data_IF_321774804671
#
_entry.id   IF_321774804671
#
_cell.length_a   1.000
_cell.length_b   1.000
_cell.length_c   1.000
_cell.angle_alpha   90.00
_cell.angle_beta   90.00
_cell.angle_gamma   90.00
#
_symmetry.space_group_name_H-M   'P 1'
#
loop_
_entity.id
_entity.type
_entity.pdbx_description
1 polymer ?
#
# COMPACT_ATOMS: atom_id res chain seq x y z
N UNK A 1 9.38 6.36 -5.63
CA UNK A 1 9.56 5.20 -4.82
C UNK A 1 10.87 4.53 -4.87
N UNK A 2 11.24 4.16 -5.42
CA UNK A 2 12.86 3.28 -5.50
C UNK A 2 13.88 3.68 -4.08
N UNK A 3 13.38 5.37 -4.01
CA UNK A 3 14.54 5.92 -3.26
C UNK A 3 14.04 5.82 -1.92
N UNK A 4 12.66 5.57 -1.59
CA UNK A 4 11.93 5.51 -0.46
C UNK A 4 12.75 4.20 0.27
N UNK A 5 12.16 3.33 -0.93
CA UNK A 5 12.36 1.74 -0.25
C UNK A 5 13.94 1.77 0.02
N UNK A 6 14.93 2.20 -1.17
CA UNK A 6 16.29 2.00 -0.08
C UNK A 6 16.75 3.13 1.23
N UNK A 7 15.87 3.81 1.74
CA UNK A 7 16.48 4.42 2.49
C UNK A 7 15.71 4.00 3.53
N UNK A 8 14.43 3.40 3.79
CA UNK A 8 13.77 2.44 4.47
C UNK A 8 14.50 0.84 4.80
N UNK A 9 14.93 0.35 3.63
CA UNK A 9 16.44 -0.81 3.93
C UNK A 9 17.61 -0.06 4.39
N UNK A 10 18.36 1.01 4.27
CA UNK A 10 19.11 1.53 5.08
C UNK A 10 19.11 1.81 6.77
N UNK A 11 17.40 1.79 6.79
CA UNK A 11 17.26 1.86 8.06
C UNK A 11 17.00 0.55 9.33
N UNK A 12 16.18 -0.16 8.09
CA UNK A 12 16.30 -1.61 8.94
C UNK A 12 17.57 -2.12 8.98
N UNK A 13 18.94 -2.28 8.09
CA UNK A 13 20.23 -2.76 8.41
C UNK A 13 20.67 -2.10 8.98
N UNK A 14 20.45 -1.02 9.69
CA UNK A 14 21.25 0.15 10.49
C UNK A 14 20.90 -1.08 11.70
N UNK A 15 19.57 -1.21 12.01
CA UNK A 15 18.53 -1.78 13.55
C UNK A 15 19.28 -3.41 12.86
N UNK A 16 19.98 -3.55 11.81
CA UNK A 16 20.12 -5.18 12.14
C UNK A 16 18.38 -5.92 11.41
N UNK A 17 17.34 -5.52 11.10
CA UNK A 17 16.16 -6.18 10.83
C UNK A 17 16.49 -6.47 8.86
N UNK A 18 15.90 -8.26 9.37
CA UNK A 18 15.65 -8.74 8.23
C UNK A 18 14.13 -8.02 7.70
N UNK A 19 14.27 -8.04 6.21
CA UNK A 19 13.52 -7.39 5.67
C UNK A 19 12.94 -8.54 4.38
N UNK A 20 11.69 -8.23 3.73
CA UNK A 20 11.32 -9.12 2.18
C UNK A 20 10.52 -8.08 1.74
N UNK A 21 10.68 -8.14 0.21
CA UNK A 21 10.24 -7.16 -1.01
C UNK A 21 9.31 -7.75 -1.44
N UNK A 22 7.58 -7.71 -1.39
CA UNK A 22 7.01 -7.70 -2.37
C UNK A 22 7.09 -6.47 -3.45
N UNK A 23 7.29 -6.79 -4.87
CA UNK A 23 7.34 -5.52 -5.86
C UNK A 23 5.94 -5.86 -6.55
N UNK A 24 5.60 -4.42 -7.08
CA UNK A 24 4.40 -4.32 -7.41
C UNK A 24 4.53 -3.87 -8.76
N UNK A 25 4.91 -4.19 -9.87
CA UNK A 25 5.40 -3.62 -11.10
C UNK A 25 6.71 -3.69 -11.72
N UNK A 26 6.82 -3.72 -12.96
CA UNK A 26 7.91 -4.10 -13.66
C UNK A 26 9.47 -3.40 -13.27
N UNK A 27 9.28 -1.77 -13.93
CA UNK A 27 10.51 -0.89 -13.64
C UNK A 27 11.01 -0.87 -12.45
N UNK A 28 10.09 -0.92 -11.31
CA UNK A 28 10.54 -1.07 -9.67
C UNK A 28 10.80 -2.09 -9.70
N UNK A 29 10.58 -3.48 -9.76
CA UNK A 29 11.10 -4.82 -9.94
C UNK A 29 12.52 -4.61 -10.69
N UNK A 30 12.65 -4.47 -11.36
CA UNK A 30 14.08 -4.51 -12.65
C UNK A 30 15.24 -3.95 -11.62
N UNK A 31 14.50 -2.65 -10.50
CA UNK A 31 15.56 -2.12 -10.49
C UNK A 31 16.37 -3.19 -8.74
N UNK A 32 14.77 -2.81 -8.23
CA UNK A 32 15.40 -3.35 -6.94
C UNK A 32 15.63 -4.83 -6.51
N UNK A 33 15.27 -5.96 -7.68
CA UNK A 33 15.78 -6.80 -8.20
C UNK A 33 17.22 -6.94 -8.18
N UNK A 34 17.76 -6.19 -8.98
CA UNK A 34 19.71 -5.49 -8.93
C UNK A 34 20.21 -5.38 -7.79
N UNK A 35 19.08 -4.81 -6.65
CA UNK A 35 19.99 -4.13 -5.35
C UNK A 35 19.93 -5.37 -4.17
N UNK A 36 19.04 -6.27 -4.22
CA UNK A 36 18.21 -6.85 -3.31
C UNK A 36 17.63 -8.26 -4.15
N UNK A 37 18.13 -8.48 -4.49
CA UNK A 37 17.87 -10.12 -5.44
C UNK A 37 17.09 -11.20 -4.55
N UNK A 38 17.87 -11.64 -3.03
CA UNK A 38 17.50 -12.49 -2.38
C UNK A 38 16.12 -11.73 -1.69
N UNK A 39 16.57 -10.83 -1.38
CA UNK A 39 14.80 -10.38 -0.20
C UNK A 39 13.51 -9.91 -1.40
N UNK A 40 13.76 -10.24 -2.51
CA UNK A 40 12.62 -9.74 -3.30
C UNK A 40 11.76 -10.96 -3.43
N UNK A 41 10.85 -11.41 -2.70
CA UNK A 41 10.28 -12.56 -2.84
C UNK A 41 8.87 -13.05 -3.93
N UNK A 42 8.37 -11.71 -4.31
CA UNK A 42 7.56 -11.62 -4.86
C UNK A 42 7.33 -10.56 -6.32
N UNK A 43 6.95 -10.61 -7.59
CA UNK A 43 7.21 -9.96 -8.44
C UNK A 43 5.34 -9.81 -9.17
N UNK A 44 4.79 -9.35 -9.07
CA UNK A 44 3.35 -9.24 -9.86
C UNK A 44 3.36 -8.11 -11.16
N UNK A 45 2.82 -8.67 -12.25
CA UNK A 45 2.40 -7.45 -13.15
C UNK A 45 1.21 -6.91 -13.16
N UNK A 46 1.03 -5.48 -12.69
CA UNK A 46 -0.17 -5.07 -12.84
C UNK A 46 -0.74 -4.43 -14.06
N UNK A 47 -2.01 -5.37 -14.58
CA UNK A 47 -3.06 -5.08 -15.26
C UNK A 47 -3.98 -4.10 -14.98
N UNK A 48 -4.09 -2.80 -15.29
CA UNK A 48 -5.62 -2.05 -14.34
C UNK A 48 -7.10 -3.02 -14.45
N UNK A 49 -6.97 -3.98 -15.28
CA UNK A 49 -7.85 -4.87 -15.47
C UNK A 49 -8.32 -5.89 -13.81
N UNK A 50 -6.91 -6.49 -13.38
CA UNK A 50 -6.99 -7.65 -12.24
C UNK A 50 -6.51 -6.80 -11.11
N UNK A 51 -6.24 -5.21 -10.92
CA UNK A 51 -5.97 -4.70 -9.67
C UNK A 51 -6.61 -5.13 -8.43
N UNK A 52 -7.85 -5.73 -8.34
CA UNK A 52 -8.32 -5.96 -7.41
C UNK A 52 -7.74 -7.46 -6.86
N UNK A 53 -8.23 -8.61 -8.06
CA UNK A 53 -7.52 -9.86 -7.48
C UNK A 53 -6.43 -10.20 -7.30
N UNK A 54 -5.55 -8.95 -7.76
CA UNK A 54 -3.79 -8.75 -7.41
C UNK A 54 -3.60 -8.79 -6.27
N UNK A 55 -4.62 -7.35 -5.55
CA UNK A 55 -4.58 -7.16 -4.24
C UNK A 55 -5.06 -7.93 -2.76
N UNK A 56 -6.02 -9.46 -3.93
CA UNK A 56 -6.62 -10.22 -3.10
C UNK A 56 -5.58 -11.39 -2.69
N UNK A 57 -4.50 -11.49 -3.56
CA UNK A 57 -3.83 -12.84 -3.57
C UNK A 57 -2.66 -12.17 -3.12
N UNK A 58 -1.53 -10.54 -2.95
CA UNK A 58 -0.89 -10.46 -2.25
C UNK A 58 -0.77 -10.44 -0.91
N UNK A 59 -2.78 -9.56 -0.40
CA UNK A 59 -3.34 -9.72 1.05
C UNK A 59 -3.32 -10.93 1.18
N UNK A 60 -4.19 -12.06 0.73
CA UNK A 60 -3.83 -13.14 1.41
C UNK A 60 -2.29 -13.73 1.68
N UNK A 61 -1.47 -13.75 0.69
CA UNK A 61 0.31 -13.97 1.02
C UNK A 61 0.87 -13.56 1.99
N UNK A 62 0.13 -12.04 2.75
CA UNK A 62 1.04 -11.19 3.62
C UNK A 62 0.56 -11.73 4.56
N UNK A 63 -0.86 -12.03 5.13
CA UNK A 63 -1.41 -12.68 6.01
C UNK A 63 -0.71 -14.01 6.52
N UNK A 64 -0.83 -15.16 5.54
CA UNK A 64 -0.30 -16.30 5.86
C UNK A 64 1.22 -16.42 6.27
N UNK A 65 1.76 -15.29 5.78
CA UNK A 65 3.23 -14.98 6.33
C UNK A 65 3.62 -14.69 7.43
N UNK A 66 2.45 -13.42 7.83
CA UNK A 66 2.12 -13.28 9.34
C UNK A 66 1.56 -13.92 9.93
N UNK A 67 1.17 -15.07 9.92
CA UNK A 67 0.46 -16.05 10.80
C UNK A 67 1.51 -16.98 11.13
N UNK A 68 2.41 -17.23 10.34
CA UNK A 68 3.79 -18.28 10.04
C UNK A 68 4.58 -17.12 11.20
N UNK A 69 4.94 -16.14 11.34
CA UNK A 69 5.69 -15.55 12.33
C UNK A 69 6.97 -15.54 11.34
N UNK A 70 7.00 -15.00 10.12
CA UNK A 70 7.99 -14.82 9.69
C UNK A 70 8.41 -13.47 9.41
N UNK A 71 7.26 -12.41 9.90
CA UNK A 71 7.77 -10.85 10.02
C UNK A 71 6.47 -10.47 11.36
N UNK A 72 7.05 -9.35 11.60
CA UNK A 72 6.56 -8.71 13.14
C UNK A 72 5.44 -7.67 12.49
N UNK A 73 5.99 -7.00 11.21
CA UNK A 73 5.16 -5.24 10.57
C UNK A 73 5.62 -5.84 8.73
N UNK A 74 4.54 -5.26 8.72
CA UNK A 74 4.26 -5.19 7.18
C UNK A 74 4.05 -3.56 6.53
N UNK A 75 4.70 -2.61 5.47
CA UNK A 75 4.45 -1.66 5.45
C UNK A 75 4.18 -1.32 3.93
N UNK A 76 3.20 -0.13 3.42
CA UNK A 76 3.33 -0.09 1.59
C UNK A 76 3.83 1.00 1.26
N UNK A 77 4.77 1.06 0.49
CA UNK A 77 5.23 2.45 -0.24
C UNK A 77 4.72 2.21 -1.47
N UNK A 78 3.98 3.52 -1.85
CA UNK A 78 3.59 3.72 -2.97
C UNK A 78 3.72 5.24 -3.37
N UNK A 79 3.13 5.47 -4.43
CA UNK A 79 3.02 7.15 -4.90
C UNK A 79 1.39 7.66 -4.37
N UNK A 80 1.17 8.67 -3.68
CA UNK A 80 -0.22 8.95 -3.34
C UNK A 80 -0.44 10.22 -4.47
N UNK A 81 -1.47 9.80 -5.05
CA UNK A 81 -2.21 11.15 -6.18
C UNK A 81 -2.29 12.36 -5.44
N UNK A 82 -2.11 13.62 -5.51
CA UNK A 82 -2.23 14.75 -5.20
C UNK A 82 -3.20 15.29 -6.54
N UNK A 83 -2.38 15.28 -7.66
CA UNK A 83 -2.86 16.01 -8.73
C UNK A 83 -2.08 15.28 -10.06
N UNK A 84 -2.37 15.45 -11.30
CA UNK A 84 -1.96 15.45 -12.57
C UNK A 84 -0.37 15.72 -12.68
N UNK A 85 -0.13 16.39 -11.57
CA UNK A 85 1.53 16.85 -11.78
C UNK A 85 2.18 16.94 -10.27
N UNK A 86 1.74 16.43 -9.21
CA UNK A 86 2.17 16.17 -8.30
C UNK A 86 1.65 14.97 -7.80
N UNK A 87 2.65 13.94 -7.20
CA UNK A 87 2.80 13.27 -6.52
C UNK A 87 3.45 12.92 -5.11
N UNK A 88 3.04 12.32 -4.17
CA UNK A 88 3.65 11.85 -2.84
C UNK A 88 3.97 10.59 -2.53
N UNK A 89 5.45 10.28 -2.99
CA UNK A 89 5.52 9.10 -2.51
C UNK A 89 5.06 9.22 -0.51
N UNK A 90 4.75 7.88 -0.69
CA UNK A 90 3.88 8.02 0.96
C UNK A 90 4.33 6.21 1.22
N UNK A 91 4.83 6.25 2.71
CA UNK A 91 4.96 4.93 3.40
C UNK A 91 3.48 4.84 4.43
N UNK A 92 2.81 3.64 4.22
CA UNK A 92 1.66 3.36 5.00
C UNK A 92 1.62 1.79 5.73
N UNK A 93 1.84 2.12 7.27
CA UNK A 93 1.40 0.45 7.68
C UNK A 93 0.50 -0.22 7.45
N UNK A 94 0.36 -1.60 7.36
CA UNK A 94 -0.59 -2.37 7.32
C UNK A 94 -0.87 -3.30 8.42
N UNK A 95 0.62 -3.78 8.61
CA UNK A 95 0.62 -4.68 10.14
C UNK A 95 1.84 -3.65 10.88
N UNK A 96 1.36 -3.91 12.31
CA UNK A 96 0.14 -3.55 12.51
C UNK A 96 -0.98 -2.76 12.10
N UNK A 97 -2.23 -3.43 12.25
CA UNK A 97 -3.29 -2.00 11.35
C UNK A 97 -3.14 -0.68 12.61
N UNK A 98 -2.81 0.12 12.40
CA UNK A 98 -2.94 1.50 13.13
C UNK A 98 -4.24 2.12 12.65
N UNK A 99 -5.48 1.77 13.68
CA UNK A 99 -6.91 2.76 13.40
C UNK A 99 -5.65 4.00 13.91
N UNK A 100 -5.98 4.99 12.41
CA UNK A 100 -5.28 6.34 12.56
C UNK A 100 -6.75 7.01 13.16
N UNK A 101 -6.72 7.42 13.91
CA UNK A 101 -8.20 8.38 14.79
C UNK A 101 -7.65 9.76 13.88
N UNK A 102 -7.87 9.55 13.00
CA UNK A 102 -7.97 10.99 11.76
C UNK A 102 -9.31 11.20 11.28
N UNK A 103 -9.89 11.24 12.18
CA UNK A 103 -11.45 12.09 12.26
C UNK A 103 -11.18 13.11 13.56
N UNK A 104 -10.37 14.17 13.32
CA UNK A 104 -10.59 15.65 14.21
C UNK A 104 -11.34 16.37 13.90
N UNK A 105 -12.40 16.21 13.63
CA UNK A 105 -13.52 17.02 12.92
C UNK A 105 -15.11 16.57 13.50
N UNK A 106 -14.64 15.05 13.71
CA UNK A 106 -16.22 14.37 14.49
C UNK A 106 -16.00 14.87 16.28
N UNK A 107 -15.02 15.47 17.01
CA UNK A 107 -15.39 15.54 18.25
C UNK A 107 -16.56 16.69 18.64
N UNK A 108 -17.67 16.78 18.39
CA UNK A 108 -18.24 17.58 18.76
C UNK A 108 -20.02 16.35 18.91
N UNK A 109 -20.08 15.37 19.09
CA UNK A 109 -20.93 14.53 18.97
C UNK A 109 -20.76 12.90 19.88
N UNK A 110 -19.99 13.08 21.02
CA UNK A 110 -19.90 12.09 21.85
C UNK A 110 -20.95 11.51 22.81
N UNK A 111 -22.39 11.98 22.51
CA UNK A 111 -23.23 11.74 23.26
C UNK A 111 -23.42 10.29 22.95
N UNK A 112 -22.69 9.39 23.12
CA UNK A 112 -23.21 7.77 23.54
C UNK A 112 -23.89 7.28 24.79
N UNK A 113 -25.15 7.71 24.23
CA UNK A 113 -26.20 6.97 24.48
C UNK A 113 -25.48 5.53 24.68
N UNK A 114 -25.25 5.19 25.80
CA UNK A 114 -24.91 3.57 26.27
C UNK A 114 -25.90 2.52 25.57
N UNK A 115 -25.45 2.66 24.21
CA UNK A 115 -26.10 1.56 23.57
C UNK A 115 -24.72 0.29 23.34
N UNK A 116 -25.27 -0.65 24.33
CA UNK A 116 -24.64 -1.65 23.91
C UNK A 116 -25.10 -2.61 22.99
N UNK A 117 -24.48 -2.62 21.43
CA UNK A 117 -24.65 -3.11 20.88
C UNK A 117 -24.08 -4.68 20.55
N UNK A 118 -24.94 -5.83 20.92
CA UNK A 118 -24.94 -6.87 20.53
C UNK A 118 -24.42 -7.47 19.08
N UNK A 119 -23.38 -7.78 19.32
CA UNK A 119 -22.81 -8.46 17.61
C UNK A 119 -23.47 -9.72 17.43
N UNK A 120 -24.02 -10.09 16.17
CA UNK A 120 -24.01 -11.54 15.68
C UNK A 120 -23.39 -11.72 14.56
N UNK A 121 -22.56 -12.62 14.31
CA UNK A 121 -21.87 -13.46 14.77
C UNK A 121 -21.41 -12.73 15.82
N UNK A 122 -20.35 -13.37 16.85
CA UNK A 122 -19.29 -12.79 17.62
C UNK A 122 -18.11 -11.82 17.22
N UNK A 123 -17.65 -10.84 17.88
CA UNK A 123 -16.94 -9.71 17.23
C UNK A 123 -15.52 -10.35 17.19
N UNK A 124 -15.40 -11.23 17.79
CA UNK A 124 -13.96 -11.90 16.90
C UNK A 124 -14.23 -12.61 15.63
N UNK A 125 -15.14 -13.00 15.42
CA UNK A 125 -15.55 -14.26 14.33
C UNK A 125 -15.26 -13.05 13.47
N UNK A 126 -16.01 -11.54 13.19
CA UNK A 126 -16.66 -10.21 12.28
C UNK A 126 -15.07 -9.97 11.98
N UNK A 127 -14.37 -9.73 12.93
CA UNK A 127 -12.14 -8.56 12.74
C UNK A 127 -11.74 -9.98 11.83
N UNK A 128 -11.86 -11.53 12.58
CA UNK A 128 -11.56 -12.01 11.50
C UNK A 128 -11.51 -12.51 9.94
N UNK A 129 -12.77 -11.94 9.64
CA UNK A 129 -12.98 -11.85 8.23
C UNK A 129 -13.03 -10.64 7.42
N UNK A 130 -12.96 -9.57 8.60
CA UNK A 130 -13.16 -7.94 8.42
C UNK A 130 -11.21 -7.91 7.72
N UNK A 131 -10.82 -8.43 9.04
CA UNK A 131 -9.20 -7.85 8.57
C UNK A 131 -8.57 -8.26 7.41
N UNK A 132 -8.37 -9.48 6.95
CA UNK A 132 -8.33 -10.06 5.13
C UNK A 132 -8.65 -8.78 4.55
N UNK A 133 -9.71 -8.84 4.45
CA UNK A 133 -10.26 -7.72 3.45
C UNK A 133 -9.62 -6.62 3.28
N UNK A 134 -9.60 -5.82 4.86
CA UNK A 134 -9.22 -4.39 4.86
C UNK A 134 -7.86 -4.53 4.11
N UNK A 135 -6.73 -5.26 4.50
CA UNK A 135 -5.54 -5.13 4.05
C UNK A 135 -5.69 -5.51 2.33
N UNK A 136 -6.33 -6.47 1.60
CA UNK A 136 -6.52 -6.10 0.61
C UNK A 136 -6.99 -4.90 -0.21
N UNK A 137 -8.42 -4.21 0.52
CA UNK A 137 -8.60 -2.97 0.48
C UNK A 137 -7.91 -1.50 0.48
N UNK A 138 -6.43 -1.91 1.14
CA UNK A 138 -5.63 -1.16 1.59
C UNK A 138 -4.30 -0.83 0.08
N UNK A 139 -4.29 -2.54 0.29
CA UNK A 139 -3.39 -3.00 -1.10
C UNK A 139 -3.77 -2.25 -2.16
N UNK A 140 -4.97 -2.82 -2.35
CA UNK A 140 -5.36 -2.02 -3.82
C UNK A 140 -5.84 -0.47 -3.93
N UNK A 141 -6.24 0.40 -3.26
CA UNK A 141 -6.10 1.48 -3.34
C UNK A 141 -5.23 2.08 -2.93
N UNK A 142 -3.52 1.55 -2.88
CA UNK A 142 -2.33 1.80 -3.09
C UNK A 142 -2.04 1.90 -5.04
N UNK A 143 -2.14 0.69 -5.20
CA UNK A 143 -2.41 0.19 -6.56
C UNK A 143 -3.33 1.65 -7.60
N UNK A 144 -3.90 1.55 -7.36
CA UNK A 144 -4.80 2.99 -7.76
C UNK A 144 -4.54 4.18 -7.80
N UNK A 145 -3.91 4.74 -6.97
CA UNK A 145 -3.37 5.80 -6.47
C UNK A 145 -2.22 6.05 -7.10
N UNK A 146 -1.00 4.71 -6.94
CA UNK A 146 0.19 4.82 -7.67
C UNK A 146 -0.22 4.55 -9.53
N UNK A 147 -1.16 4.35 -9.67
CA UNK A 147 -1.50 4.09 -11.40
C UNK A 147 -2.62 5.37 -11.98
N UNK A 148 -3.26 5.95 -11.23
CA UNK A 148 -3.59 7.34 -11.27
C UNK A 148 -2.45 7.94 -11.98
N UNK A 149 -1.68 8.37 -10.73
CA UNK A 149 -0.61 8.99 -10.84
C UNK A 149 0.63 8.65 -12.19
N UNK A 150 0.45 7.73 -12.28
CA UNK A 150 1.26 7.20 -13.63
C UNK A 150 0.35 8.05 -15.26
N UNK A 151 -0.70 7.84 -14.51
CA UNK A 151 -1.47 8.66 -16.21
C UNK A 151 -1.44 10.12 -15.98
N UNK A 152 -1.91 10.60 -14.90
CA UNK A 152 -1.58 12.05 -14.40
C UNK A 152 -0.27 12.66 -15.27
N UNK A 153 0.91 11.76 -15.04
CA UNK A 153 2.14 12.34 -15.58
C UNK A 153 2.42 11.61 -16.71
N UNK A 154 1.83 11.13 -17.36
CA UNK A 154 1.76 10.11 -18.99
C UNK A 154 1.56 11.54 -19.68
N UNK A 155 -0.44 12.21 -19.20
CA UNK A 155 -0.98 12.94 -20.15
C UNK A 155 -0.19 14.28 -19.43
N UNK A 156 0.85 15.20 -18.87
CA UNK A 156 1.21 16.01 -18.43
C UNK A 156 2.11 16.27 -19.40
N UNK A 157 2.80 14.81 -19.37
CA UNK A 157 4.51 14.76 -20.41
C UNK A 157 3.80 15.06 -21.96
N UNK A 158 2.17 14.61 -22.76
CA UNK A 158 2.29 14.63 -23.92
C UNK A 158 1.19 15.91 -24.06
N UNK A 159 0.79 16.66 -22.78
CA UNK A 159 0.24 18.27 -22.99
C UNK A 159 1.73 18.86 -23.27
N UNK A 160 2.60 19.12 -22.36
CA UNK A 160 3.84 19.68 -22.72
C UNK A 160 4.43 19.48 -23.90
N UNK A 161 4.36 17.91 -24.80
CA UNK A 161 5.51 17.57 -25.84
C UNK A 161 4.21 18.29 -27.23
N UNK A 162 2.78 18.43 -26.89
CA UNK A 162 2.31 19.10 -27.92
C UNK A 162 2.17 20.57 -28.04
N UNK A 163 1.92 21.36 -26.62
CA UNK A 163 2.76 22.61 -26.74
C UNK A 163 3.90 22.74 -27.20
N UNK A 164 5.00 22.08 -27.19
CA UNK A 164 6.40 22.21 -27.75
C UNK A 164 6.51 22.09 -29.16
N UNK A 165 5.64 21.03 -29.44
CA UNK A 165 5.43 21.10 -30.83
C UNK A 165 4.61 21.58 -31.99
N UNK A 166 3.99 22.93 -31.19
CA UNK A 166 3.10 23.47 -31.90
C UNK A 166 3.14 25.59 -32.16
N UNK A 167 4.84 25.72 -31.20
CA UNK A 167 5.53 26.91 -31.01
C UNK A 167 6.18 26.19 -32.49
#
# INVERSE_FOLDING_TARGET
IVKAVKNKVLELEKDNIKFKIICIGRKGFDVLKGLYDENVIMNSNISVKNGYELSEQIGKEVILRFEKDEYGSCSIIYNKFKSAISQIVSEQSIIPCLISDESEDDKENDNSLGINFEFEPDESEILADLLPKNISVQIYKAILESGAGEQGARMAAMDNATRNAGE
#
